data_IF_471021482892
#
_entry.id   IF_471021482892
#
_cell.length_a   1.000
_cell.length_b   1.000
_cell.length_c   1.000
_cell.angle_alpha   90.00
_cell.angle_beta   90.00
_cell.angle_gamma   90.00
#
_symmetry.space_group_name_H-M   'P 1'
#
loop_
_entity.id
_entity.type
_entity.pdbx_description
1 polymer ?
#
# COMPACT_ATOMS: atom_id res chain seq x y z
N UNK A 1 -10.00 -13.36 38.53
CA UNK A 1 -9.01 -12.08 37.86
C UNK A 1 -9.01 -12.81 36.17
N UNK A 2 -9.97 -11.65 35.74
CA UNK A 2 -9.81 -11.30 34.44
C UNK A 2 -8.34 -11.44 33.73
N UNK A 3 -7.95 -12.42 33.08
CA UNK A 3 -6.92 -12.22 32.40
C UNK A 3 -7.42 -11.37 31.16
N UNK A 4 -6.52 -10.25 31.32
CA UNK A 4 -6.65 -9.09 29.88
C UNK A 4 -6.19 -9.52 28.93
N UNK A 5 -6.96 -10.23 27.54
CA UNK A 5 -6.73 -10.82 26.67
C UNK A 5 -5.66 -10.05 25.77
N UNK A 6 -4.41 -11.16 25.98
CA UNK A 6 -3.39 -10.65 24.94
C UNK A 6 -2.98 -9.57 24.22
N UNK A 7 -2.99 -8.65 24.23
CA UNK A 7 -3.22 -7.91 22.99
C UNK A 7 -2.46 -8.26 21.75
N UNK A 8 -3.06 -8.39 20.35
CA UNK A 8 -2.35 -8.83 19.43
C UNK A 8 -0.92 -8.24 18.82
N UNK A 9 -0.02 -9.51 18.50
CA UNK A 9 1.39 -9.22 18.37
C UNK A 9 1.51 -8.42 17.16
N UNK A 10 1.54 -7.21 16.56
CA UNK A 10 2.01 -6.81 15.06
C UNK A 10 3.91 -7.19 15.20
N UNK A 11 4.30 -7.56 13.53
CA UNK A 11 5.22 -8.23 13.49
C UNK A 11 5.37 -6.98 12.08
N UNK A 12 6.49 -5.76 12.01
CA UNK A 12 6.75 -4.96 11.02
C UNK A 12 7.92 -5.81 10.22
N UNK A 13 7.71 -6.25 8.81
CA UNK A 13 8.76 -6.77 8.16
C UNK A 13 9.38 -5.47 7.04
N UNK A 14 10.61 -5.28 7.24
CA UNK A 14 10.95 -4.27 6.14
C UNK A 14 11.58 -2.96 7.03
N UNK A 15 12.70 -2.71 7.29
CA UNK A 15 12.81 -1.17 8.11
C UNK A 15 13.26 0.10 7.43
N UNK A 16 12.51 0.23 6.49
CA UNK A 16 12.56 1.67 5.46
C UNK A 16 12.19 2.81 6.11
N UNK A 17 11.90 3.81 5.58
CA UNK A 17 11.40 5.05 6.13
C UNK A 17 9.92 4.86 6.26
N UNK A 18 9.12 4.13 5.85
CA UNK A 18 8.15 3.68 5.69
C UNK A 18 7.22 3.04 6.80
N UNK A 19 8.65 2.01 7.14
CA UNK A 19 8.26 0.89 8.44
C UNK A 19 8.26 1.95 9.71
N UNK A 20 9.51 2.50 9.64
CA UNK A 20 9.50 3.36 10.71
C UNK A 20 8.98 4.86 11.04
N UNK A 21 8.27 5.17 10.24
CA UNK A 21 7.25 6.32 10.46
C UNK A 21 5.72 5.56 11.04
N UNK A 22 4.93 4.05 10.60
CA UNK A 22 4.50 3.66 11.32
C UNK A 22 4.42 3.05 12.53
N UNK A 23 5.41 2.57 12.61
CA UNK A 23 6.04 2.14 14.29
C UNK A 23 5.83 3.16 15.17
N UNK A 24 6.44 4.61 14.84
CA UNK A 24 6.23 5.76 15.28
C UNK A 24 4.75 5.82 15.84
N UNK A 25 3.71 6.50 14.33
CA UNK A 25 2.28 5.89 14.80
C UNK A 25 1.89 5.37 15.51
N UNK A 26 2.24 4.15 15.19
CA UNK A 26 1.49 2.66 16.05
C UNK A 26 1.37 2.95 17.25
N UNK A 27 2.89 3.09 17.99
CA UNK A 27 3.08 3.50 19.50
C UNK A 27 2.30 4.31 20.28
N UNK A 28 1.92 5.28 19.18
CA UNK A 28 1.07 6.84 19.65
C UNK A 28 -0.24 6.30 20.21
N UNK A 29 -0.69 4.84 20.15
CA UNK A 29 -1.90 4.29 20.40
C UNK A 29 -1.66 2.91 21.50
N UNK A 30 -2.88 3.46 22.55
CA UNK A 30 -2.73 2.31 23.97
C UNK A 30 -3.01 1.22 22.90
N UNK A 31 -4.13 0.48 22.00
CA UNK A 31 -3.98 -0.70 21.85
C UNK A 31 -3.34 -1.62 21.40
N UNK A 32 -1.95 -0.74 20.82
CA UNK A 32 -0.58 -1.33 20.28
C UNK A 32 0.74 -1.56 21.28
N UNK A 33 0.80 -2.37 21.45
CA UNK A 33 2.33 -2.52 22.32
C UNK A 33 2.70 -3.61 22.42
N UNK A 34 2.45 -4.42 21.45
CA UNK A 34 3.29 -5.76 21.36
C UNK A 34 3.38 -5.95 19.96
N UNK A 35 5.01 -5.41 19.90
CA UNK A 35 5.67 -5.26 18.34
C UNK A 35 6.96 -5.98 18.18
N UNK A 36 6.96 -6.81 16.85
CA UNK A 36 8.62 -7.09 16.23
C UNK A 36 8.47 -6.53 15.33
N UNK A 37 10.30 -6.16 15.25
CA UNK A 37 10.92 -5.85 14.15
C UNK A 37 11.23 -6.50 13.23
N UNK A 38 11.31 -7.09 12.26
CA UNK A 38 11.71 -7.80 11.38
C UNK A 38 12.55 -7.33 10.05
N UNK A 39 13.98 -7.34 10.14
CA UNK A 39 14.96 -6.79 9.18
C UNK A 39 15.92 -7.83 8.61
N UNK A 40 16.78 -7.76 7.34
CA UNK A 40 18.21 -8.14 7.03
C UNK A 40 19.46 -8.21 8.43
N UNK A 41 18.94 -7.04 8.66
CA UNK A 41 20.09 -6.68 9.79
C UNK A 41 19.55 -5.92 10.88
N UNK A 42 19.21 -6.94 11.89
CA UNK A 42 18.88 -7.08 13.45
C UNK A 42 19.26 -5.89 14.01
N UNK A 43 20.13 -5.31 14.02
CA UNK A 43 21.26 -4.68 14.94
C UNK A 43 20.53 -3.21 14.57
N UNK A 44 20.09 -3.11 12.91
CA UNK A 44 19.69 -2.10 12.64
C UNK A 44 18.02 -1.78 13.01
N UNK A 45 17.38 -2.94 12.87
CA UNK A 45 16.13 -3.14 13.52
C UNK A 45 15.92 -2.80 15.22
N UNK A 46 17.01 -3.24 15.62
CA UNK A 46 17.23 -3.20 17.36
C UNK A 46 17.49 -1.52 17.13
N UNK A 47 18.16 -1.26 16.81
CA UNK A 47 18.32 0.35 17.13
C UNK A 47 17.48 1.24 16.65
N UNK A 48 16.40 0.84 16.15
CA UNK A 48 15.37 1.70 15.44
C UNK A 48 13.88 1.53 16.61
N UNK A 49 13.82 0.35 17.00
CA UNK A 49 13.08 -0.18 17.72
C UNK A 49 13.35 0.87 19.55
N UNK A 50 14.54 0.75 19.79
CA UNK A 50 15.17 1.66 20.79
C UNK A 50 14.50 2.90 20.50
N UNK A 51 14.53 3.70 19.37
CA UNK A 51 14.11 4.86 18.96
C UNK A 51 12.81 5.19 19.51
N UNK A 52 12.33 4.28 18.84
CA UNK A 52 10.89 4.13 18.78
C UNK A 52 10.20 4.44 20.45
N UNK A 53 10.88 3.18 20.76
CA UNK A 53 10.79 2.76 22.11
C UNK A 53 10.69 3.79 23.14
N UNK A 54 11.63 4.69 22.86
CA UNK A 54 12.00 6.07 23.71
C UNK A 54 11.31 7.80 23.39
N UNK A 55 10.73 7.56 22.27
CA UNK A 55 10.02 8.40 21.97
C UNK A 55 8.27 7.81 22.41
N UNK A 56 8.25 6.61 22.30
CA UNK A 56 6.84 6.50 23.12
C UNK A 56 6.93 6.77 24.80
N UNK A 57 7.88 6.64 25.28
CA UNK A 57 8.13 7.36 26.40
C UNK A 57 8.17 8.37 26.82
N UNK A 58 8.64 9.46 26.27
CA UNK A 58 8.18 10.53 26.52
C UNK A 58 7.17 11.14 25.72
N UNK A 59 6.26 10.40 25.15
CA UNK A 59 4.64 10.55 25.30
C UNK A 59 3.99 9.54 26.26
N UNK A 60 4.36 9.64 27.26
CA UNK A 60 3.82 8.65 28.65
C UNK A 60 3.20 7.08 27.75
N UNK A 61 3.86 6.26 26.77
CA UNK A 61 3.62 5.26 26.48
C UNK A 61 4.96 4.09 26.86
N UNK A 62 4.40 2.75 26.82
CA UNK A 62 5.10 1.84 26.84
C UNK A 62 4.80 1.07 26.30
N UNK A 63 5.64 0.22 25.72
CA UNK A 63 5.55 -0.55 24.23
C UNK A 63 6.68 -1.77 24.79
N UNK A 64 6.23 -3.16 24.41
CA UNK A 64 7.17 -4.18 24.16
C UNK A 64 7.52 -4.28 22.97
N UNK A 65 8.65 -3.75 22.83
CA UNK A 65 9.60 -4.18 21.07
C UNK A 65 10.84 -4.86 21.16
N UNK A 66 10.33 -5.68 20.25
CA UNK A 66 11.44 -6.90 19.83
C UNK A 66 11.90 -7.03 18.25
N UNK A 67 13.16 -6.99 18.42
CA UNK A 67 13.72 -7.41 16.56
C UNK A 67 14.22 -8.71 16.68
N UNK A 68 14.25 -9.10 15.04
CA UNK A 68 14.63 -10.52 14.55
C UNK A 68 15.14 -10.29 13.51
N UNK A 69 16.45 -10.65 13.11
CA UNK A 69 17.04 -10.77 11.71
C UNK A 69 16.04 -11.76 11.17
N UNK A 70 15.41 -11.45 9.43
CA UNK A 70 14.67 -11.92 8.77
C UNK A 70 15.10 -11.34 7.42
N UNK A 71 15.43 -13.11 6.37
CA UNK A 71 15.84 -12.50 4.82
C UNK A 71 14.61 -13.53 4.53
N UNK A 72 13.86 -12.56 3.93
CA UNK A 72 12.27 -13.37 3.09
C UNK A 72 13.10 -14.16 1.76
N UNK A 73 14.25 -13.71 1.32
CA UNK A 73 14.98 -14.49 0.22
C UNK A 73 14.98 -16.28 0.47
N UNK A 74 15.33 -16.26 2.07
CA UNK A 74 15.09 -17.39 2.38
C UNK A 74 13.97 -18.40 3.33
N UNK A 75 13.00 -18.68 2.40
CA UNK A 75 11.26 -18.76 2.67
C UNK A 75 11.47 -19.72 3.79
N UNK A 76 11.81 -20.91 3.76
CA UNK A 76 12.19 -21.73 4.91
C UNK A 76 12.35 -21.07 6.63
N UNK A 77 13.76 -20.18 6.37
CA UNK A 77 14.04 -19.84 7.50
C UNK A 77 12.67 -18.47 8.15
N UNK A 78 12.66 -17.85 7.17
CA UNK A 78 11.40 -16.82 7.57
C UNK A 78 10.30 -17.73 8.29
N UNK A 79 9.59 -18.97 6.96
CA UNK A 79 8.84 -19.90 7.98
C UNK A 79 8.79 -20.38 9.21
N UNK A 80 9.94 -20.78 9.42
CA UNK A 80 10.44 -21.49 10.92
C UNK A 80 10.42 -19.96 11.93
N UNK A 81 11.04 -18.33 11.85
CA UNK A 81 10.75 -17.44 12.55
C UNK A 81 9.41 -17.38 12.84
N UNK A 82 8.38 -17.22 11.92
CA UNK A 82 7.40 -17.29 11.83
C UNK A 82 6.43 -17.76 12.57
N UNK A 83 6.85 -19.27 12.82
CA UNK A 83 6.03 -20.44 13.78
C UNK A 83 6.70 -20.44 15.23
N UNK A 84 7.90 -19.82 15.25
CA UNK A 84 8.32 -19.34 16.49
C UNK A 84 7.89 -17.89 17.07
N UNK A 85 7.79 -17.03 16.37
CA UNK A 85 7.27 -16.03 16.76
C UNK A 85 5.90 -15.85 16.90
N UNK A 86 5.12 -16.48 15.97
CA UNK A 86 3.60 -16.33 15.71
C UNK A 86 2.99 -15.15 16.15
N UNK A 87 3.28 -13.97 15.01
CA UNK A 87 2.69 -12.57 15.05
C UNK A 87 0.61 -12.74 14.46
N UNK A 88 0.05 -11.62 15.46
CA UNK A 88 -1.28 -12.35 15.03
C UNK A 88 -1.36 -11.53 13.71
N UNK A 89 -0.72 -10.55 13.27
CA UNK A 89 -0.68 -9.50 11.75
C UNK A 89 1.42 -9.40 11.93
N UNK A 90 1.12 -9.40 10.20
CA UNK A 90 2.74 -8.69 9.61
C UNK A 90 2.28 -7.30 8.48
N UNK A 91 2.87 -6.65 8.97
CA UNK A 91 3.04 -5.30 8.05
C UNK A 91 3.91 -5.82 6.88
N UNK A 92 3.98 -5.79 5.97
CA UNK A 92 4.77 -6.18 4.75
C UNK A 92 5.11 -4.39 4.37
N UNK A 93 6.47 -4.02 4.76
CA UNK A 93 6.64 -2.79 3.98
C UNK A 93 7.88 -2.91 3.30
N UNK A 94 8.66 -4.19 2.82
CA UNK A 94 9.61 -4.49 2.41
C UNK A 94 9.42 -4.51 0.51
N UNK A 95 10.27 -3.98 -0.01
CA UNK A 95 10.56 -3.95 -1.30
C UNK A 95 12.01 -4.25 -1.99
N UNK A 96 11.92 -4.92 -3.18
CA UNK A 96 13.32 -4.88 -3.78
C UNK A 96 14.00 -3.46 -4.19
N UNK A 97 12.99 -2.67 -4.93
CA UNK A 97 13.42 -0.81 -5.00
C UNK A 97 12.07 -0.06 -4.62
N UNK A 98 12.67 0.71 -3.23
CA UNK A 98 11.30 1.86 -3.25
C UNK A 98 10.90 2.86 -4.53
N UNK A 99 9.58 2.89 -4.96
CA UNK A 99 9.74 4.57 -5.77
C UNK A 99 10.51 5.55 -5.53
N UNK A 100 10.64 6.02 -4.22
CA UNK A 100 11.29 7.18 -3.73
C UNK A 100 12.45 7.04 -4.33
N UNK A 101 13.46 6.04 -4.97
CA UNK A 101 14.60 6.17 -5.61
C UNK A 101 14.61 6.74 -7.30
N UNK A 102 13.25 6.90 -7.39
CA UNK A 102 13.59 7.28 -8.75
C UNK A 102 12.89 8.96 -8.78
N UNK A 103 12.38 8.87 -7.99
CA UNK A 103 12.18 10.67 -7.51
C UNK A 103 13.18 11.35 -7.39
N UNK A 104 14.20 10.48 -7.20
CA UNK A 104 15.95 11.44 -6.88
C UNK A 104 16.26 11.79 -8.55
N UNK A 105 15.90 11.46 -9.44
CA UNK A 105 16.47 11.48 -10.83
C UNK A 105 16.49 13.18 -10.85
N UNK A 106 17.00 13.54 -11.33
CA UNK A 106 17.07 15.03 -11.87
C UNK A 106 15.10 15.28 -12.52
N UNK A 107 14.51 16.31 -12.31
CA UNK A 107 12.80 16.33 -12.63
C UNK A 107 12.70 16.33 -13.64
N UNK A 108 13.57 16.63 -15.30
CA UNK A 108 13.22 16.17 -16.55
C UNK A 108 12.94 15.13 -16.79
N UNK A 109 13.90 14.01 -16.21
CA UNK A 109 14.32 12.25 -16.43
C UNK A 109 12.98 11.62 -15.50
N UNK A 110 13.08 12.31 -14.50
CA UNK A 110 11.92 11.36 -13.60
C UNK A 110 10.83 11.44 -14.09
N UNK A 111 10.60 13.06 -14.38
CA UNK A 111 8.98 13.60 -15.59
C UNK A 111 8.78 12.05 -16.50
N UNK A 112 10.09 12.23 -17.65
CA UNK A 112 10.11 11.43 -18.49
C UNK A 112 10.00 9.92 -18.44
N UNK A 113 10.71 9.53 -17.13
CA UNK A 113 10.61 8.16 -16.93
C UNK A 113 9.48 7.59 -16.58
N UNK A 114 8.32 8.51 -15.23
CA UNK A 114 7.13 8.36 -15.01
C UNK A 114 5.97 8.55 -15.78
N UNK A 115 6.29 8.65 -17.20
CA UNK A 115 5.55 8.10 -18.20
C UNK A 115 4.78 6.71 -17.85
N UNK A 116 6.08 6.09 -17.69
CA UNK A 116 5.69 4.36 -17.59
C UNK A 116 4.75 3.82 -16.64
N UNK A 117 4.56 4.84 -15.49
CA UNK A 117 3.51 4.32 -14.76
C UNK A 117 4.15 3.52 -13.43
N UNK A 118 3.32 3.05 -12.95
CA UNK A 118 4.02 1.85 -11.69
C UNK A 118 3.72 0.62 -12.15
N UNK A 119 3.00 0.09 -13.04
CA UNK A 119 2.66 -1.01 -13.72
C UNK A 119 4.14 -2.35 -13.76
N UNK A 120 4.50 -1.65 -14.60
CA UNK A 120 5.87 -2.16 -15.10
C UNK A 120 7.15 -2.50 -14.06
N UNK A 121 6.61 -1.56 -13.28
CA UNK A 121 7.76 -1.70 -11.72
C UNK A 121 7.90 -3.17 -10.53
N UNK A 122 6.19 -3.97 -11.00
CA UNK A 122 5.73 -4.75 -10.43
C UNK A 122 6.31 -5.65 -9.82
N UNK A 123 7.29 -6.22 -10.63
CA UNK A 123 8.44 -6.89 -9.88
C UNK A 123 9.24 -6.70 -9.07
N UNK A 124 9.87 -5.27 -8.18
CA UNK A 124 10.39 -4.63 -7.81
C UNK A 124 9.37 -5.20 -6.35
N UNK A 125 8.15 -4.97 -6.30
CA UNK A 125 7.08 -5.16 -5.32
C UNK A 125 6.51 -6.70 -5.33
N UNK A 126 6.23 -7.42 -6.31
CA UNK A 126 5.87 -8.59 -6.02
C UNK A 126 6.76 -9.82 -5.38
N UNK A 127 8.13 -9.82 -6.12
CA UNK A 127 9.10 -10.96 -5.84
C UNK A 127 9.16 -10.72 -4.04
N UNK A 128 8.77 -10.24 -3.10
CA UNK A 128 9.08 -10.25 -1.62
C UNK A 128 7.97 -10.70 -1.10
N UNK A 129 7.00 -10.14 -1.50
CA UNK A 129 5.82 -10.64 -1.18
C UNK A 129 5.79 -12.00 -1.22
N UNK A 130 5.77 -12.46 -2.98
CA UNK A 130 4.91 -14.07 -2.90
C UNK A 130 6.37 -14.64 -1.92
N UNK A 131 7.12 -14.15 -1.64
CA UNK A 131 8.34 -14.89 -0.94
C UNK A 131 7.61 -14.70 0.50
N UNK A 132 7.35 -13.93 1.14
CA UNK A 132 6.56 -13.79 2.26
C UNK A 132 5.54 -14.55 2.68
N UNK A 133 4.27 -14.59 1.62
CA UNK A 133 2.87 -15.52 1.92
C UNK A 133 3.46 -16.38 1.47
N UNK A 134 4.65 -17.41 0.91
CA UNK A 134 4.86 -18.89 1.00
C UNK A 134 5.35 -19.01 2.47
N UNK A 135 6.00 -18.50 2.75
CA UNK A 135 6.48 -18.60 4.42
C UNK A 135 5.25 -18.15 5.44
N UNK A 136 4.73 -17.41 5.29
CA UNK A 136 3.44 -17.68 5.95
C UNK A 136 2.38 -18.74 6.05
N UNK A 137 2.15 -18.84 4.89
CA UNK A 137 1.71 -20.53 4.70
C UNK A 137 2.46 -21.47 5.04
N UNK A 138 3.47 -21.88 4.74
CA UNK A 138 4.59 -22.93 5.15
C UNK A 138 4.61 -22.95 6.55
N UNK A 139 4.54 -21.58 7.55
CA UNK A 139 4.92 -21.59 8.60
C UNK A 139 3.82 -22.30 9.45
N UNK A 140 2.38 -22.22 8.89
CA UNK A 140 1.04 -22.42 9.44
C UNK A 140 0.64 -22.10 10.47
N UNK A 141 0.82 -20.10 10.21
CA UNK A 141 0.71 -19.49 12.05
C UNK A 141 -1.01 -18.81 11.52
N UNK A 142 -1.03 -18.84 10.86
CA UNK A 142 -2.59 -17.76 9.76
C UNK A 142 -2.39 -16.22 10.16
N UNK A 143 -0.93 -15.81 10.21
CA UNK A 143 -1.25 -14.42 10.08
C UNK A 143 -1.80 -13.71 9.29
N UNK A 144 -2.71 -12.26 9.55
CA UNK A 144 -2.59 -11.53 8.37
C UNK A 144 -1.58 -10.52 8.06
N UNK A 145 -1.95 -10.77 7.09
CA UNK A 145 -0.70 -9.65 6.30
C UNK A 145 -1.38 -8.36 5.52
N UNK A 146 -0.79 -7.21 6.22
CA UNK A 146 -0.97 -6.47 5.77
C UNK A 146 -0.08 -5.69 4.79
N UNK A 147 -0.30 -5.41 3.49
CA UNK A 147 1.00 -4.88 2.27
C UNK A 147 0.92 -3.32 1.96
N UNK A 148 2.22 -2.88 1.87
CA UNK A 148 2.07 -2.03 1.54
C UNK A 148 2.86 -1.26 0.20
N UNK A 149 3.41 -2.30 -0.52
CA UNK A 149 4.00 -3.16 -2.09
C UNK A 149 2.98 -2.86 -2.86
N UNK A 150 2.69 -1.94 -3.85
CA UNK A 150 1.88 -1.89 -4.82
C UNK A 150 0.68 -2.83 -4.32
N UNK A 151 0.19 -2.91 -3.48
CA UNK A 151 -1.03 -3.55 -3.12
C UNK A 151 -1.75 -3.96 -3.70
N UNK A 152 -2.39 -3.01 -4.97
CA UNK A 152 -3.36 -2.66 -5.63
C UNK A 152 -3.39 -4.11 -7.16
N UNK A 153 -1.85 -4.09 -7.41
CA UNK A 153 -1.63 -5.05 -8.29
C UNK A 153 -1.02 -6.15 -7.53
N UNK A 154 -0.18 -6.39 -6.29
CA UNK A 154 0.07 -6.99 -5.95
C UNK A 154 -0.55 -8.39 -4.93
N UNK A 155 -1.68 -7.65 -4.79
CA UNK A 155 -3.02 -8.67 -4.36
C UNK A 155 -3.84 -10.12 -5.06
N UNK A 156 -4.09 -8.76 -6.42
CA UNK A 156 -5.09 -9.80 -7.68
C UNK A 156 -3.70 -11.15 -8.16
N UNK A 157 -2.81 -10.57 -8.69
CA UNK A 157 -1.78 -11.51 -8.68
C UNK A 157 -1.68 -12.60 -7.79
N UNK A 158 -1.60 -12.50 -6.49
CA UNK A 158 -0.95 -13.48 -5.43
C UNK A 158 -2.38 -14.28 -5.54
N UNK A 159 -3.40 -13.56 -4.60
CA UNK A 159 -4.90 -14.25 -4.86
C UNK A 159 -5.04 -15.33 -6.59
N UNK A 160 -4.61 -15.43 -7.45
CA UNK A 160 -4.40 -16.24 -8.63
C UNK A 160 -3.74 -17.68 -8.06
N UNK A 161 -3.08 -17.43 -7.45
CA UNK A 161 -2.70 -18.75 -6.47
C UNK A 161 -2.89 -19.27 -5.23
N UNK A 162 -3.53 -18.62 -4.89
CA UNK A 162 -4.08 -18.56 -3.06
C UNK A 162 -3.09 -17.65 -2.39
N UNK A 163 -2.08 -17.09 -2.39
CA UNK A 163 -1.47 -16.62 -1.97
C UNK A 163 -1.52 -14.88 -1.67
N UNK A 164 -2.87 -14.70 -1.88
CA UNK A 164 -3.67 -12.67 -1.47
C UNK A 164 -2.91 -12.44 -0.46
N UNK A 165 -1.92 -11.41 0.38
CA UNK A 165 -2.08 -10.60 1.32
C UNK A 165 -3.21 -10.50 2.09
N UNK A 166 -3.59 -9.79 3.21
CA UNK A 166 -5.26 -9.66 3.71
C UNK A 166 -5.76 -8.49 3.29
N UNK A 167 -4.85 -7.46 3.12
CA UNK A 167 -5.43 -5.97 2.71
C UNK A 167 -4.35 -5.03 2.63
N UNK A 168 -4.49 -4.23 1.51
CA UNK A 168 -3.26 -3.25 1.72
C UNK A 168 -3.33 -2.10 2.01
N UNK A 169 -2.34 -0.95 2.21
CA UNK A 169 -2.71 0.40 2.41
C UNK A 169 -2.34 1.57 1.51
N UNK A 170 -2.34 2.63 2.06
CA UNK A 170 -2.13 3.62 0.89
C UNK A 170 -2.85 3.69 0.04
N UNK A 171 -2.34 4.50 -1.05
CA UNK A 171 -3.20 4.78 -2.24
C UNK A 171 -4.26 5.22 -2.34
N UNK A 172 -5.75 4.73 -2.63
CA UNK A 172 -6.85 5.05 -2.44
C UNK A 172 -6.92 5.68 -1.15
N UNK A 173 -6.89 5.03 -0.01
CA UNK A 173 -6.80 5.41 1.66
C UNK A 173 -6.07 7.10 1.44
N UNK A 174 -4.79 7.43 0.81
CA UNK A 174 -4.20 8.40 0.77
C UNK A 174 -4.65 10.11 0.04
N UNK A 175 -5.92 9.60 -0.75
CA UNK A 175 -6.59 10.46 -1.43
C UNK A 175 -8.10 11.14 -0.52
N UNK A 176 -8.55 10.42 0.17
CA UNK A 176 -9.82 10.18 0.03
C UNK A 176 -9.97 11.53 1.47
N UNK A 177 -8.92 11.30 2.32
CA UNK A 177 -9.03 12.69 3.70
C UNK A 177 -9.06 13.89 3.09
N UNK A 178 -8.61 14.66 1.70
CA UNK A 178 -8.35 15.51 0.73
C UNK A 178 -9.56 15.68 -0.10
N UNK A 179 -10.06 14.64 -0.67
CA UNK A 179 -11.74 14.84 -1.09
C UNK A 179 -12.35 15.52 -0.40
N UNK A 180 -12.52 14.36 0.97
CA UNK A 180 -13.38 14.63 2.04
C UNK A 180 -13.58 16.27 2.35
N UNK A 181 -12.34 16.93 2.39
CA UNK A 181 -12.08 18.57 2.86
C UNK A 181 -12.56 19.14 1.93
N UNK A 182 -12.33 18.60 0.62
CA UNK A 182 -12.89 19.59 -0.77
C UNK A 182 -14.07 19.35 -1.03
N UNK A 183 -14.37 18.29 -0.41
CA UNK A 183 -16.34 18.00 -0.92
C UNK A 183 -17.09 19.40 0.10
N UNK A 184 -16.50 19.30 1.37
CA UNK A 184 -17.37 19.75 2.91
C UNK A 184 -16.68 21.48 2.65
N UNK A 185 -15.63 21.69 1.73
CA UNK A 185 -15.35 23.14 1.29
C UNK A 185 -16.38 23.47 0.31
N UNK A 186 -16.54 22.84 -0.95
CA UNK A 186 -17.56 22.83 -2.04
C UNK A 186 -19.31 23.00 -1.30
N UNK A 187 -19.30 21.67 -0.44
CA UNK A 187 -20.57 21.73 -0.33
C UNK A 187 -21.03 22.90 1.15
N UNK A 188 -20.07 23.52 1.53
CA UNK A 188 -20.29 24.76 2.86
C UNK A 188 -21.04 23.98 3.84
N UNK A 189 -20.44 22.32 4.16
CA UNK A 189 -20.58 21.30 4.97
C UNK A 189 -19.27 21.31 6.16
N UNK A 190 -19.65 21.19 7.41
CA UNK A 190 -18.65 20.35 8.28
C UNK A 190 -18.60 19.36 8.21
N UNK A 191 -17.04 19.29 8.25
CA UNK A 191 -16.17 18.09 7.35
C UNK A 191 -16.22 17.01 8.11
N UNK A 192 -16.67 16.60 9.67
CA UNK A 192 -16.79 15.87 10.22
C UNK A 192 -18.24 15.06 9.87
N UNK A 193 -19.50 15.70 9.05
CA UNK A 193 -20.20 15.84 8.24
C UNK A 193 -21.02 15.43 7.04
N UNK A 194 -19.55 15.11 6.27
CA UNK A 194 -18.81 14.45 5.05
C UNK A 194 -18.73 13.51 5.27
N UNK A 195 -19.30 12.06 4.09
CA UNK A 195 -18.89 10.57 4.31
C UNK A 195 -18.72 10.27 2.66
N UNK A 196 -17.15 10.11 2.30
CA UNK A 196 -16.86 9.60 1.20
C UNK A 196 -17.20 8.01 1.03
N UNK A 197 -17.47 7.73 -0.49
CA UNK A 197 -17.24 6.03 -0.94
C UNK A 197 -16.49 5.88 -1.75
N UNK A 198 -15.18 5.93 -2.25
CA UNK A 198 -14.46 6.06 -3.40
C UNK A 198 -13.84 4.29 -3.66
N UNK A 199 -14.29 4.08 -5.14
CA UNK A 199 -13.41 2.92 -5.40
C UNK A 199 -12.66 3.60 -6.42
N UNK A 200 -11.46 3.40 -6.54
CA UNK A 200 -10.15 3.68 -7.11
C UNK A 200 -8.68 2.58 -7.31
N UNK A 201 -8.25 2.70 -7.98
CA UNK A 201 -6.56 2.02 -8.09
C UNK A 201 -5.76 3.05 -7.99
N UNK A 202 -5.01 2.52 -8.15
CA UNK A 202 -3.75 3.75 -7.29
C UNK A 202 -3.27 4.45 -8.57
N UNK A 203 -3.51 4.52 -9.80
CA UNK A 203 -3.55 5.42 -10.95
C UNK A 203 -4.26 6.51 -10.01
N UNK A 204 -5.38 6.45 -10.19
CA UNK A 204 -6.46 7.42 -9.79
C UNK A 204 -5.79 8.65 -8.63
N UNK A 205 -5.33 7.52 -7.77
CA UNK A 205 -5.04 7.95 -6.54
C UNK A 205 -3.45 8.86 -6.11
N UNK A 206 -2.75 8.74 -7.36
CA UNK A 206 -1.62 9.40 -7.94
C UNK A 206 -1.83 10.52 -8.31
N UNK A 207 -2.54 10.12 -9.22
CA UNK A 207 -3.28 11.29 -10.44
C UNK A 207 -3.92 12.66 -10.31
N UNK A 208 -4.81 12.46 -9.77
CA UNK A 208 -5.78 13.10 -9.20
C UNK A 208 -4.72 14.34 -8.04
N UNK A 209 -4.16 14.16 -7.16
CA UNK A 209 -3.36 15.01 -6.90
C UNK A 209 -2.37 15.83 -7.12
N UNK A 210 -1.66 15.17 -8.71
CA UNK A 210 -0.72 16.48 -9.46
C UNK A 210 -1.31 16.65 -10.16
N UNK A 211 -2.66 16.33 -10.91
CA UNK A 211 -3.00 17.03 -12.34
C UNK A 211 -4.25 18.37 -11.75
N UNK A 212 -4.98 17.64 -11.05
CA UNK A 212 -6.35 18.24 -10.57
C UNK A 212 -7.18 17.44 -11.17
N UNK A 213 -7.28 16.59 -12.28
CA UNK A 213 -8.54 15.59 -12.65
C UNK A 213 -8.25 14.58 -12.54
N UNK A 214 -8.86 12.91 -13.22
CA UNK A 214 -9.14 11.94 -13.13
C UNK A 214 -8.05 11.25 -14.23
N UNK A 215 -8.32 11.78 -15.36
CA UNK A 215 -7.25 11.94 -16.74
C UNK A 215 -8.11 10.37 -17.22
N UNK A 216 -7.05 9.27 -17.44
CA UNK A 216 -7.91 7.89 -18.03
C UNK A 216 -8.47 7.18 -16.75
N UNK A 217 -7.80 7.60 -15.26
CA UNK A 217 -8.49 6.71 -14.79
C UNK A 217 -9.68 6.70 -14.42
N UNK A 218 -10.62 5.29 -14.39
CA UNK A 218 -11.61 4.84 -14.13
C UNK A 218 -11.98 5.01 -12.54
N UNK A 219 -13.19 5.30 -12.20
CA UNK A 219 -13.46 5.61 -10.33
C UNK A 219 -15.24 5.32 -10.29
N UNK A 220 -15.04 5.35 -8.91
CA UNK A 220 -16.76 5.42 -8.67
C UNK A 220 -16.46 5.96 -7.08
N UNK A 221 -17.24 7.13 -7.18
CA UNK A 221 -17.42 8.28 -6.11
C UNK A 221 -18.67 8.77 -5.40
N UNK A 222 -19.20 8.19 -4.48
CA UNK A 222 -20.60 8.78 -3.52
C UNK A 222 -19.58 9.60 -2.73
N UNK A 223 -20.39 10.93 -2.31
CA UNK A 223 -20.73 11.92 -1.65
C UNK A 223 -21.78 12.16 -0.48
N UNK A 224 -21.65 11.95 0.92
CA UNK A 224 -22.87 12.16 1.21
C UNK A 224 -22.60 13.16 2.08
N UNK A 225 -23.84 13.70 2.99
CA UNK A 225 -23.73 15.06 4.28
C UNK A 225 -24.83 14.39 5.55
N UNK A 226 -24.50 14.04 6.61
CA UNK A 226 -24.69 13.75 7.51
C UNK A 226 -26.13 12.86 6.79
N UNK A 227 -25.36 12.24 6.09
CA UNK A 227 -25.88 10.32 5.83
C UNK A 227 -26.77 10.70 4.68
N UNK A 228 -27.13 11.64 4.01
CA UNK A 228 -27.36 12.18 2.77
C UNK A 228 -27.22 11.95 1.10
N UNK A 229 -27.31 11.32 0.46
CA UNK A 229 -26.52 11.40 -1.11
C UNK A 229 -26.51 13.22 -1.41
N UNK A 230 -25.52 13.76 -1.39
CA UNK A 230 -25.00 14.87 -2.07
C UNK A 230 -24.48 14.60 -3.23
N UNK A 231 -24.62 15.71 -4.34
CA UNK A 231 -24.15 16.09 -5.08
C UNK A 231 -23.44 16.99 -5.82
N UNK A 232 -21.71 16.78 -6.03
CA UNK A 232 -20.47 17.34 -5.82
C UNK A 232 -20.31 17.37 -7.54
N UNK A 233 -20.09 18.57 -7.92
CA UNK A 233 -18.84 18.37 -9.31
C UNK A 233 -17.40 17.95 -9.11
N UNK A 234 -17.35 16.56 -9.99
CA UNK A 234 -16.00 16.27 -9.23
C UNK A 234 -14.94 16.75 -10.20
N UNK A 235 -15.08 17.39 -11.34
CA UNK A 235 -14.12 18.49 -11.57
C UNK A 235 -13.56 19.29 -10.71
N UNK A 236 -14.61 20.03 -10.40
CA UNK A 236 -13.89 20.95 -8.99
C UNK A 236 -13.81 21.03 -7.76
N UNK A 237 -13.89 19.47 -7.35
CA UNK A 237 -13.35 18.85 -6.33
C UNK A 237 -12.25 18.31 -6.64
N UNK A 238 -11.81 17.57 -8.22
CA UNK A 238 -10.17 16.98 -7.56
C UNK A 238 -9.43 18.25 -8.06
N UNK A 239 -9.87 19.18 -8.71
CA UNK A 239 -8.93 20.44 -8.92
C UNK A 239 -8.47 21.13 -7.65
N UNK A 240 -9.30 21.08 -6.93
CA UNK A 240 -8.72 21.13 -5.43
C UNK A 240 -7.55 20.61 -5.25
N UNK A 241 -7.08 20.43 -5.42
CA UNK A 241 -6.09 18.48 -4.50
C UNK A 241 -4.98 19.39 -5.03
N UNK A 242 -4.67 19.70 -6.78
CA UNK A 242 -3.43 20.57 -7.29
C UNK A 242 -3.54 21.98 -6.75
N UNK A 243 -4.20 22.32 -6.30
CA UNK A 243 -4.49 23.99 -6.01
C UNK A 243 -4.39 23.94 -4.28
N UNK A 244 -5.65 24.74 -3.70
CA UNK A 244 -5.66 24.60 -2.37
C UNK A 244 -5.46 23.50 -1.63
N UNK A 245 -5.64 22.55 -1.64
CA UNK A 245 -5.48 21.28 -0.71
C UNK A 245 -4.13 20.69 -1.04
N UNK A 246 -3.19 21.59 -2.08
CA UNK A 246 -1.95 20.47 -2.30
C UNK A 246 -1.07 20.24 -0.96
N UNK A 247 -0.40 19.18 -0.98
CA UNK A 247 0.32 18.50 0.05
C UNK A 247 1.26 18.23 -0.28
N UNK A 248 2.58 18.17 0.62
CA UNK A 248 3.84 17.96 0.35
C UNK A 248 3.91 16.46 -0.25
N UNK A 249 4.88 16.49 -0.91
CA UNK A 249 4.75 14.60 -1.33
C UNK A 249 6.59 13.98 -0.43
N UNK A 250 6.85 13.41 -1.70
CA UNK A 250 8.10 12.89 -1.20
C UNK A 250 8.01 11.93 -0.25
N UNK A 251 9.54 12.31 0.50
CA UNK A 251 9.38 11.74 1.92
C UNK A 251 8.51 12.10 2.83
N UNK A 252 8.21 13.38 2.78
CA UNK A 252 7.37 14.00 3.79
C UNK A 252 5.61 13.48 4.03
N UNK A 253 5.00 13.09 2.27
CA UNK A 253 4.12 12.67 1.89
C UNK A 253 3.85 10.81 2.55
N UNK A 254 4.75 10.41 3.00
CA UNK A 254 4.78 8.94 3.31
C UNK A 254 4.15 9.02 4.90
N UNK A 255 4.46 10.56 5.54
CA UNK A 255 3.16 10.02 6.87
C UNK A 255 2.09 9.74 6.38
N UNK A 256 0.83 10.44 5.51
CA UNK A 256 0.16 10.21 4.90
C UNK A 256 -0.33 8.50 4.74
N UNK A 257 0.79 7.81 4.40
CA UNK A 257 0.44 6.86 4.09
C UNK A 257 0.85 5.88 5.01
N UNK A 258 1.73 6.22 6.48
CA UNK A 258 1.95 5.73 7.82
C UNK A 258 0.65 6.02 8.20
N UNK A 259 -0.23 6.73 8.16
CA UNK A 259 -1.69 7.17 9.36
C UNK A 259 -2.14 6.40 8.33
N UNK A 260 -2.53 5.87 6.93
CA UNK A 260 -3.60 4.88 6.49
C UNK A 260 -3.32 4.08 7.30
N UNK A 261 -1.92 2.85 7.55
CA UNK A 261 -1.52 1.91 7.66
C UNK A 261 -1.53 1.40 9.01
N UNK A 262 -1.45 2.41 9.42
CA UNK A 262 -1.79 2.45 11.39
C UNK A 262 -3.23 2.35 12.06
N UNK A 263 -4.05 3.12 10.78
CA UNK A 263 -5.64 2.79 10.60
C UNK A 263 -6.39 1.31 10.51
N UNK A 264 -5.32 0.65 9.77
CA UNK A 264 -5.73 -0.65 9.23
C UNK A 264 -5.04 -1.65 10.16
N UNK A 265 -3.51 -1.56 10.60
CA UNK A 265 -3.49 -2.48 11.74
C UNK A 265 -4.16 -1.75 13.38
N UNK A 266 -4.28 -0.89 13.75
CA UNK A 266 -5.37 -0.50 14.93
C UNK A 266 -6.40 -1.63 14.79
N UNK A 267 -7.20 -1.07 13.44
CA UNK A 267 -8.93 -1.33 13.33
C UNK A 267 -8.54 -2.86 13.45
N UNK A 268 -7.95 -3.72 12.72
CA UNK A 268 -7.77 -5.40 12.70
C UNK A 268 -7.10 -5.44 14.50
N UNK A 269 -6.03 -4.82 14.87
CA UNK A 269 -5.99 -5.66 16.28
C UNK A 269 -7.23 -5.56 16.91
N UNK A 270 -8.05 -3.78 16.95
CA UNK A 270 -9.17 -3.62 17.90
C UNK A 270 -10.43 -4.59 17.63
N UNK A 271 -10.13 -5.36 16.03
CA UNK A 271 -11.43 -5.68 15.54
C UNK A 271 -12.78 -4.57 15.80
N UNK A 272 -12.23 -3.22 15.41
CA UNK A 272 -13.56 -2.19 16.04
C UNK A 272 -14.21 -1.53 14.44
N UNK A 273 -14.20 -2.01 13.74
CA UNK A 273 -14.83 -2.54 12.52
C UNK A 273 -15.26 -1.22 12.10
N UNK A 274 -14.41 -0.16 12.09
CA UNK A 274 -13.86 1.20 11.52
C UNK A 274 -14.05 1.39 10.18
N UNK A 275 -14.85 2.51 9.44
CA UNK A 275 -14.50 2.34 7.72
C UNK A 275 -13.17 3.02 7.97
N UNK A 276 -13.06 2.60 6.51
CA UNK A 276 -11.58 3.35 6.06
C UNK A 276 -11.56 2.87 4.57
N UNK A 277 -10.88 3.09 3.57
CA UNK A 277 -9.95 2.74 2.07
C UNK A 277 -9.38 1.68 1.95
N UNK A 278 -9.31 0.87 1.34
CA UNK A 278 -7.92 0.00 1.62
C UNK A 278 -7.96 -0.28 -0.09
N UNK A 279 -6.45 -0.46 -0.31
CA UNK A 279 -6.16 -1.11 -1.67
C UNK A 279 -6.63 -2.75 -1.30
N UNK A 280 -6.51 -3.60 -2.91
CA UNK A 280 -6.90 -5.41 -2.45
C UNK A 280 -7.44 -5.98 -1.08
N UNK A 281 -8.13 -5.53 -0.45
CA UNK A 281 -9.26 -6.13 0.20
C UNK A 281 -9.27 -7.60 0.04
N UNK A 282 -8.90 -8.46 0.97
CA UNK A 282 -8.52 -10.37 0.23
C UNK A 282 -8.56 -10.45 -1.51
N UNK A 283 -7.51 -9.72 -1.75
CA UNK A 283 -7.11 -9.70 -3.07
C UNK A 283 -7.93 -9.21 -4.73
N UNK A 284 -8.91 -8.35 -3.96
CA UNK A 284 -9.36 -7.89 -5.09
C UNK A 284 -8.52 -6.72 -5.85
N UNK A 285 -8.66 -6.49 -6.71
CA UNK A 285 -7.48 -5.17 -7.69
C UNK A 285 -8.11 -3.87 -7.53
N UNK A 286 -7.23 -3.02 -6.88
CA UNK A 286 -7.44 -1.74 -6.24
C UNK A 286 -8.23 -1.19 -5.44
N UNK A 287 -8.65 -0.35 -5.09
CA UNK A 287 -9.44 -0.34 -4.06
C UNK A 287 -11.02 0.29 -3.79
N UNK A 288 -11.18 0.41 -2.49
CA UNK A 288 -12.53 0.20 -1.97
C UNK A 288 -12.62 0.70 -0.58
N UNK A 289 -13.46 1.00 -0.56
CA UNK A 289 -14.74 1.63 0.89
C UNK A 289 -15.08 0.22 1.68
N UNK A 290 -13.99 0.48 2.73
CA UNK A 290 -14.62 -0.97 4.12
C UNK A 290 -14.78 -0.66 5.42
N UNK A 291 -15.12 -1.84 5.68
CA UNK A 291 -14.91 -1.99 7.36
C UNK A 291 -14.12 -2.69 7.61
N UNK A 292 -12.83 -2.41 8.73
CA UNK A 292 -11.67 -3.09 9.17
C UNK A 292 -12.09 -3.63 10.24
N UNK A 293 -12.07 -5.43 10.32
CA UNK A 293 -12.32 -6.63 10.85
C UNK A 293 -10.61 -6.78 11.10
N UNK A 294 -11.38 -7.88 12.88
CA UNK A 294 -9.77 -8.66 12.96
C UNK A 294 -9.22 -9.26 11.73
N UNK A 295 -9.68 -10.18 11.06
CA UNK A 295 -9.68 -10.88 9.88
C UNK A 295 -9.16 -10.30 8.76
N UNK A 296 -9.47 -9.08 8.39
CA UNK A 296 -9.40 -8.42 7.12
C UNK A 296 -10.31 -6.76 7.07
N UNK A 297 -10.63 -7.02 6.00
CA UNK A 297 -11.34 -5.90 5.41
C UNK A 297 -12.91 -6.42 4.74
N UNK A 298 -13.90 -5.73 5.10
CA UNK A 298 -14.78 -6.02 4.53
C UNK A 298 -15.71 -4.91 3.51
N UNK A 299 -16.01 -5.21 2.69
CA UNK A 299 -16.38 -4.25 1.52
C UNK A 299 -17.57 -3.72 2.13
N UNK A 300 -17.71 -1.86 2.02
CA UNK A 300 -18.55 -1.38 2.30
C UNK A 300 -18.73 -0.32 1.29
N UNK A 301 -19.25 -0.94 -0.20
CA UNK A 301 -19.76 -0.16 -1.03
C UNK A 301 -20.72 0.20 -1.35
N UNK A 302 -21.01 1.48 -1.99
CA UNK A 302 -22.15 2.27 -1.86
C UNK A 302 -23.51 1.72 -3.11
N UNK A 303 -24.31 1.98 -2.31
CA UNK A 303 -25.69 1.63 -2.64
C UNK A 303 -25.89 1.21 -3.57
N UNK A 304 -26.48 -0.01 -4.50
CA UNK A 304 -26.50 -0.07 -6.08
C UNK A 304 -25.20 -0.21 -6.82
N UNK A 305 -24.40 -0.20 -5.91
CA UNK A 305 -22.68 -0.98 -6.75
C UNK A 305 -22.32 -2.33 -6.36
N UNK A 306 -22.23 -3.22 -7.37
CA UNK A 306 -21.77 -4.35 -7.27
C UNK A 306 -20.20 -4.50 -6.75
N UNK A 307 -19.97 -6.04 -6.43
CA UNK A 307 -18.78 -6.16 -6.41
C UNK A 307 -18.07 -6.12 -7.84
N UNK A 308 -18.50 -6.84 -8.63
CA UNK A 308 -18.26 -7.40 -9.94
C UNK A 308 -17.81 -5.98 -10.39
N UNK A 309 -18.70 -4.70 -10.47
CA UNK A 309 -18.52 -3.59 -11.03
C UNK A 309 -17.69 -3.15 -10.55
N UNK A 310 -17.23 -3.00 -9.14
CA UNK A 310 -16.29 -2.15 -8.30
C UNK A 310 -14.87 -2.54 -9.18
N UNK A 311 -15.14 -3.84 -9.08
CA UNK A 311 -13.70 -4.65 -9.56
C UNK A 311 -13.43 -4.40 -11.43
N UNK A 312 -14.73 -4.30 -12.16
CA UNK A 312 -14.20 -3.88 -13.39
C UNK A 312 -13.99 -2.74 -13.11
N UNK A 313 -14.35 -1.44 -12.47
CA UNK A 313 -13.67 0.26 -12.38
C UNK A 313 -12.39 -0.11 -11.99
N UNK A 314 -11.90 -0.71 -11.38
CA UNK A 314 -10.72 -1.00 -10.43
C UNK A 314 -9.40 -1.61 -12.05
N UNK A 315 -10.22 -2.37 -13.02
CA UNK A 315 -9.59 -3.37 -13.36
C UNK A 315 -9.23 -2.22 -15.18
N UNK A 316 -10.31 -1.51 -14.80
CA UNK A 316 -10.41 -0.32 -16.08
C UNK A 316 -9.22 0.68 -15.84
N UNK A 317 -9.15 0.96 -14.91
CA UNK A 317 -8.18 1.84 -13.92
C UNK A 317 -6.44 1.70 -14.33
N UNK A 318 -6.90 0.36 -13.67
CA UNK A 318 -5.41 -0.42 -13.93
C UNK A 318 -4.76 -0.19 -14.79
N UNK A 319 -5.34 -0.52 -15.99
CA UNK A 319 -4.53 -0.14 -17.68
C UNK A 319 -3.70 1.43 -17.90
N UNK A 320 -4.54 2.68 -17.05
CA UNK A 320 -3.68 3.76 -17.36
C UNK A 320 -2.53 3.70 -16.38
N UNK A 321 -2.49 2.33 -15.49
CA UNK A 321 -1.11 2.30 -14.57
C UNK A 321 -0.19 1.38 -15.43
N UNK A 322 -0.48 1.35 -16.44
CA UNK A 322 0.50 0.11 -17.54
C UNK A 322 0.04 -1.23 -16.89
N UNK A 323 -1.17 -1.91 -16.49
CA UNK A 323 -0.98 -3.06 -16.49
C UNK A 323 -2.57 -3.20 -16.90
N UNK A 324 -1.92 -3.65 -18.42
CA UNK A 324 -3.56 -4.47 -19.21
C UNK A 324 -4.46 -5.93 -18.33
N UNK A 325 -3.58 -6.85 -17.94
CA UNK A 325 -4.57 -7.41 -17.61
C UNK A 325 -3.87 -8.61 -16.54
N UNK A 326 -4.14 -9.69 -15.87
CA UNK A 326 -4.13 -10.54 -14.76
C UNK A 326 -4.64 -11.84 -15.23
N UNK A 327 -4.00 -12.93 -15.84
CA UNK A 327 -4.58 -13.84 -15.91
C UNK A 327 -4.80 -14.92 -15.34
N UNK A 328 -5.55 -16.28 -15.24
CA UNK A 328 -5.72 -16.87 -14.31
C UNK A 328 -4.46 -17.86 -13.97
N UNK A 329 -3.24 -17.96 -14.78
CA UNK A 329 -2.30 -18.50 -14.05
C UNK A 329 -1.20 -17.27 -13.42
N UNK A 330 -1.93 -16.56 -12.77
CA UNK A 330 -0.86 -14.89 -12.39
C UNK A 330 -0.21 -14.71 -13.69
N UNK A 331 0.05 -14.48 -14.70
CA UNK A 331 0.87 -13.76 -15.97
C UNK A 331 -0.17 -12.08 -16.03
N UNK A 332 1.20 -11.62 -15.48
CA UNK A 332 0.86 -10.06 -15.78
C UNK A 332 0.84 -9.45 -17.33
N UNK A 333 0.27 -8.90 -18.27
CA UNK A 333 0.44 -8.31 -19.19
C UNK A 333 0.02 -6.95 -18.80
N UNK A 334 1.77 -6.21 -19.44
CA UNK A 334 1.90 -4.77 -19.10
C UNK A 334 1.44 -4.19 -20.59
N UNK A 335 0.60 -2.95 -20.23
CA UNK A 335 -0.20 -2.09 -21.41
C UNK A 335 1.65 -1.86 -22.56
N UNK A 336 1.01 -2.03 -23.67
CA UNK A 336 2.04 -1.32 -24.94
C UNK A 336 3.21 -0.12 -24.73
N UNK A 337 2.32 0.89 -24.70
CA UNK A 337 2.63 2.30 -24.19
C UNK A 337 3.44 2.38 -23.09
N UNK A 338 3.60 1.87 -21.75
CA UNK A 338 4.15 1.99 -20.65
C UNK A 338 5.20 1.03 -20.90
N UNK A 339 5.06 -0.07 -21.43
CA UNK A 339 6.21 -0.92 -21.99
C UNK A 339 7.13 -0.29 -22.34
N UNK A 340 6.89 -0.09 -24.02
CA UNK A 340 7.55 1.33 -24.37
C UNK A 340 8.24 2.23 -24.19
N UNK A 341 7.71 2.85 -22.98
CA UNK A 341 8.56 3.94 -21.96
C UNK A 341 9.95 3.14 -21.38
N UNK A 342 9.82 2.15 -20.46
CA UNK A 342 11.00 1.55 -20.09
C UNK A 342 11.67 1.12 -21.14
N UNK A 343 11.25 0.25 -22.37
CA UNK A 343 12.64 0.08 -23.24
C UNK A 343 12.95 1.03 -23.76
N UNK A 344 12.69 2.44 -23.97
CA UNK A 344 13.29 3.20 -24.46
C UNK A 344 14.21 4.07 -23.97
N UNK A 345 13.59 3.73 -22.30
CA UNK A 345 14.89 4.84 -21.76
C UNK A 345 15.57 3.59 -20.87
N UNK A 346 15.48 2.36 -20.31
CA UNK A 346 15.91 1.63 -19.79
C UNK A 346 16.40 0.77 -20.52
N UNK A 347 16.11 0.29 -21.65
CA UNK A 347 16.21 -0.72 -22.23
C UNK A 347 16.03 -1.88 -21.72
N UNK A 348 14.49 -1.78 -20.95
CA UNK A 348 13.62 -3.07 -19.93
C UNK A 348 12.64 -3.68 -20.81
N UNK A 349 12.69 -4.48 -21.83
CA UNK A 349 11.77 -4.98 -22.22
C UNK A 349 10.45 -6.23 -21.85
N UNK A 350 10.33 -6.40 -20.23
CA UNK A 350 9.56 -6.91 -19.98
C UNK A 350 7.83 -6.79 -20.54
N UNK A 351 7.25 -7.37 -20.89
CA UNK A 351 5.56 -7.28 -21.69
C UNK A 351 4.69 -8.33 -20.89
N UNK A 352 5.49 -9.07 -20.59
CA UNK A 352 4.78 -10.15 -19.99
C UNK A 352 5.63 -10.98 -18.67
N UNK A 353 4.62 -10.79 -17.34
CA UNK A 353 5.51 -11.13 -16.17
C UNK A 353 4.68 -12.76 -15.90
N UNK A 354 5.69 -13.42 -16.01
CA UNK A 354 4.95 -15.10 -14.90
C UNK A 354 5.34 -14.96 -13.62
N UNK A 355 4.62 -14.94 -12.67
CA UNK A 355 4.74 -14.97 -11.17
C UNK A 355 6.10 -16.07 -11.12
N UNK A 356 6.60 -17.13 -11.58
CA UNK A 356 7.93 -17.97 -11.30
C UNK A 356 9.42 -16.99 -12.21
N UNK A 357 8.90 -16.03 -12.99
CA UNK A 357 9.77 -15.26 -13.24
C UNK A 357 10.38 -14.32 -12.53
N UNK A 358 9.50 -13.53 -11.64
CA UNK A 358 9.34 -12.47 -11.25
C UNK A 358 10.60 -11.89 -10.58
N UNK A 359 11.14 -12.58 -9.57
CA UNK A 359 12.70 -12.26 -9.59
C UNK A 359 13.92 -12.59 -10.42
N UNK A 360 13.79 -12.93 -11.77
CA UNK A 360 14.58 -12.38 -12.85
C UNK A 360 14.64 -11.08 -13.51
N UNK A 361 13.52 -10.86 -13.32
CA UNK A 361 12.60 -9.76 -14.41
C UNK A 361 13.03 -8.48 -13.32
N UNK A 362 12.95 -8.94 -11.58
CA UNK A 362 13.29 -7.91 -10.81
C UNK A 362 14.89 -7.55 -10.95
N UNK A 363 15.16 -8.44 -11.11
CA UNK A 363 17.14 -8.29 -10.52
C UNK A 363 17.73 -7.46 -12.18
N UNK A 364 16.66 -7.65 -13.38
CA UNK A 364 16.88 -6.91 -14.48
C UNK A 364 16.32 -6.18 -14.78
N UNK A 365 15.54 -5.65 -13.72
CA UNK A 365 15.03 -3.73 -14.04
C UNK A 365 16.08 -3.36 -13.33
N UNK A 366 16.44 -3.59 -11.76
CA UNK A 366 17.46 -3.49 -11.05
C UNK A 366 18.57 -2.94 -11.38
N UNK A 367 19.25 -3.92 -12.64
CA UNK A 367 20.36 -3.12 -12.86
C UNK A 367 20.33 -2.71 -14.25
N UNK A 368 19.17 -2.43 -15.03
CA UNK A 368 19.13 -1.88 -16.11
C UNK A 368 18.44 -0.12 -15.25
N UNK A 369 17.93 0.15 -14.35
CA UNK A 369 17.70 0.99 -13.77
C UNK A 369 19.08 1.79 -13.15
N UNK A 370 20.13 1.27 -12.73
CA UNK A 370 20.82 1.40 -12.05
C UNK A 370 22.30 1.98 -12.56
N UNK A 371 22.13 1.21 -14.05
CA UNK A 371 22.93 1.75 -15.25
C UNK A 371 22.28 3.08 -16.26
N UNK A 372 21.26 3.40 -15.95
CA UNK A 372 20.55 4.34 -16.29
C UNK A 372 20.43 5.55 -15.11
N UNK A 373 20.26 5.39 -14.14
CA UNK A 373 20.66 6.10 -12.68
C UNK A 373 22.05 6.65 -12.75
N UNK A 374 23.01 5.60 -12.82
CA UNK A 374 24.50 6.04 -13.00
C UNK A 374 25.03 7.46 -13.58
N UNK A 375 23.65 7.45 -14.81
CA UNK A 375 24.32 9.02 -15.36
C UNK A 375 23.94 9.93 -15.14
N UNK A 376 23.23 10.12 -14.23
CA UNK A 376 23.15 11.44 -13.62
C UNK A 376 23.42 11.96 -12.39
N UNK A 377 24.55 10.64 -11.85
CA UNK A 377 25.25 10.73 -10.52
C UNK A 377 26.79 11.60 -10.92
N UNK A 378 26.50 12.91 -10.51
CA UNK A 378 27.49 14.24 -10.53
C UNK A 378 28.05 14.52 -9.14
#
# INVERSE_FOLDING_TARGET
>A
IMTTPDKPLIMLVGMGDLSARVLTLLLGHDATSRVVLAGRDAETARRRGNLALFTAANLGRHADIRSVGLDLRNVAATAETLARVRPDIIFMGASLQSWRVITQLPKPVFEELDEAQLGPWLPMHLTLNHLLMRAVRDSGTGARVVNAAFPDAVGPVLDKVGLAPTVGIGNVANIVPALTHGAAHLLGAPVEEVELRLVAQHYFSHYVPRFGDAGEGAYHLDVRVAGALAAVDHHRLFAQLDNRLKRLGGIDGQLLTASSAVRVLHGMAADSGVRAHTPAPGGLPGGYPVRIRRDGAELDLPEGLTVERAVRINEDCQRADGIERIDDDATVHFTERESAVMNRLLGYDCTSLKLGDCPHWADELARKYGEFAARFDT
#
